data_IF_857625436029
#
_entry.id   IF_857625436029
#
_cell.length_a   1.000
_cell.length_b   1.000
_cell.length_c   1.000
_cell.angle_alpha   90.00
_cell.angle_beta   90.00
_cell.angle_gamma   90.00
#
_symmetry.space_group_name_H-M   'P 1'
#
loop_
_entity.id
_entity.type
_entity.pdbx_description
1 polymer ?
#
# COMPACT_ATOMS: atom_id res chain seq x y z
N UNK A 1 -8.40 -14.73 25.61
CA UNK A 1 -9.09 -14.77 24.18
C UNK A 1 -8.57 -13.05 23.83
N UNK A 2 -7.45 -13.51 23.24
CA UNK A 2 -7.49 -11.78 22.20
C UNK A 2 -8.55 -11.07 21.78
N UNK A 3 -8.92 -9.87 21.90
CA UNK A 3 -9.78 -9.29 21.32
C UNK A 3 -9.09 -8.66 20.25
N UNK A 4 -9.85 -8.69 18.93
CA UNK A 4 -9.52 -8.49 17.40
C UNK A 4 -9.25 -7.01 17.46
N UNK A 5 -8.73 -5.92 17.17
CA UNK A 5 -8.34 -4.73 17.14
C UNK A 5 -8.79 -4.10 15.91
N UNK A 6 -10.07 -3.60 16.26
CA UNK A 6 -10.92 -2.89 14.72
C UNK A 6 -9.95 -1.89 14.45
N UNK A 7 -9.13 -1.68 13.37
CA UNK A 7 -8.55 -0.89 13.00
C UNK A 7 -9.27 -0.23 12.56
N UNK A 8 -9.47 1.25 13.05
CA UNK A 8 -10.21 2.45 12.37
C UNK A 8 -9.92 2.70 10.71
N UNK A 9 -10.82 2.93 9.99
CA UNK A 9 -10.23 3.28 8.73
C UNK A 9 -9.68 4.74 8.94
N UNK A 10 -8.05 4.79 8.96
CA UNK A 10 -7.11 5.47 8.48
C UNK A 10 -7.08 6.35 7.34
N UNK A 11 -8.28 7.05 7.11
CA UNK A 11 -8.73 7.32 5.56
C UNK A 11 -7.54 7.91 4.80
N UNK A 12 -5.99 7.04 4.71
CA UNK A 12 -5.47 7.36 3.86
C UNK A 12 -6.19 7.21 2.35
N UNK A 13 -6.50 8.25 1.31
CA UNK A 13 -6.91 8.02 0.13
C UNK A 13 -5.91 7.59 -1.14
N UNK A 14 -4.65 6.84 -0.24
CA UNK A 14 -3.34 6.52 -1.21
C UNK A 14 -3.83 5.42 -2.28
N UNK A 15 -3.54 5.40 -3.65
CA UNK A 15 -3.55 4.87 -4.65
C UNK A 15 -3.16 2.98 -4.13
N UNK A 16 -2.37 2.82 -3.65
CA UNK A 16 -1.46 1.68 -3.05
C UNK A 16 -2.75 0.91 -1.99
N UNK A 17 -3.18 1.57 -0.76
CA UNK A 17 -4.05 1.12 0.00
C UNK A 17 -5.47 1.01 -0.56
N UNK A 18 -6.17 1.74 -1.45
CA UNK A 18 -6.95 1.54 -2.28
C UNK A 18 -6.43 -0.16 -3.17
N UNK A 19 -5.90 -0.31 -3.74
CA UNK A 19 -6.01 -1.51 -4.42
C UNK A 19 -5.90 -2.59 -3.70
N UNK A 20 -4.97 -2.48 -2.82
CA UNK A 20 -5.15 -3.66 -1.46
C UNK A 20 -6.14 -3.88 -1.32
N UNK A 21 -6.94 -3.07 -0.54
CA UNK A 21 -8.21 -2.91 -0.08
C UNK A 21 -8.95 -3.56 -1.04
N UNK A 22 -8.89 -3.22 -2.32
CA UNK A 22 -10.03 -3.55 -3.44
C UNK A 22 -9.84 -5.25 -3.76
N UNK A 23 -8.74 -5.57 -3.08
CA UNK A 23 -8.07 -7.02 -3.35
C UNK A 23 -8.57 -7.89 -1.94
N UNK A 24 -8.69 -7.47 -1.26
CA UNK A 24 -9.83 -8.09 0.35
C UNK A 24 -8.23 -8.15 0.90
N UNK A 25 -7.02 -7.52 0.88
CA UNK A 25 -5.97 -7.85 1.57
C UNK A 25 -5.74 -7.28 2.52
N UNK A 26 -5.27 -7.90 3.32
CA UNK A 26 -4.30 -7.37 4.52
C UNK A 26 -3.76 -6.70 4.50
N UNK A 27 -2.64 -5.90 5.31
CA UNK A 27 -1.49 -5.13 5.34
C UNK A 27 -0.07 -6.41 5.31
N UNK A 28 -0.73 -7.57 6.54
CA UNK A 28 -0.03 -8.92 6.64
C UNK A 28 0.25 -9.48 5.13
N UNK A 29 -0.79 -9.42 4.67
CA UNK A 29 -0.84 -10.65 3.35
C UNK A 29 -0.21 -10.02 2.53
N UNK A 30 0.14 -9.01 1.99
CA UNK A 30 0.92 -8.27 1.10
C UNK A 30 2.57 -7.92 1.54
N UNK A 31 2.40 -8.54 2.74
CA UNK A 31 3.98 -8.51 3.83
C UNK A 31 4.62 -9.64 3.18
N UNK A 32 3.93 -10.76 3.72
CA UNK A 32 3.67 -12.31 3.35
C UNK A 32 3.93 -12.76 1.92
N UNK A 33 3.41 -11.68 0.99
CA UNK A 33 3.81 -12.00 -0.84
C UNK A 33 4.63 -11.07 -0.90
N UNK A 34 5.17 -9.60 -0.62
CA UNK A 34 6.06 -8.87 -1.25
C UNK A 34 7.51 -9.16 -0.29
N UNK A 35 7.50 -9.52 1.00
CA UNK A 35 8.86 -9.96 1.39
C UNK A 35 9.38 -9.15 2.25
N UNK A 36 8.56 -7.69 2.34
CA UNK A 36 8.39 -6.16 2.65
C UNK A 36 8.62 -6.17 4.35
N UNK A 37 8.34 -5.30 5.13
CA UNK A 37 8.26 -5.11 6.52
C UNK A 37 6.74 -4.18 6.78
N UNK A 38 5.94 -4.76 7.48
CA UNK A 38 4.68 -3.99 7.82
C UNK A 38 5.10 -2.34 7.96
N UNK A 39 6.04 -1.78 8.49
CA UNK A 39 6.11 -0.38 8.47
C UNK A 39 6.91 0.18 7.30
N UNK A 40 7.03 -0.40 6.12
CA UNK A 40 7.63 -0.58 4.84
C UNK A 40 5.95 -0.01 3.91
N UNK A 41 5.13 -1.11 4.28
CA UNK A 41 3.78 -0.70 3.69
C UNK A 41 2.87 0.54 4.49
N UNK A 42 3.06 0.03 5.29
CA UNK A 42 2.23 1.56 6.68
C UNK A 42 3.18 2.80 5.47
N UNK A 43 3.89 2.67 5.42
CA UNK A 43 5.08 4.42 5.10
C UNK A 43 4.16 4.38 3.54
N UNK A 44 4.53 3.47 2.75
CA UNK A 44 3.59 3.79 1.53
C UNK A 44 2.29 3.98 1.30
N UNK A 45 1.23 3.55 2.08
CA UNK A 45 0.05 3.79 2.23
C UNK A 45 -0.24 5.01 2.45
N UNK A 46 0.68 5.97 3.65
CA UNK A 46 0.83 6.78 4.36
C UNK A 46 1.23 7.95 3.26
N UNK A 47 1.80 7.64 1.92
CA UNK A 47 2.39 8.65 1.43
C UNK A 47 3.44 8.81 1.91
N UNK A 48 4.44 8.49 3.20
CA UNK A 48 5.42 9.12 3.77
C UNK A 48 6.85 8.80 2.85
N UNK A 49 6.90 7.86 2.07
CA UNK A 49 7.95 7.32 1.23
C UNK A 49 7.07 6.46 -0.51
N UNK A 50 8.25 6.94 -1.42
CA UNK A 50 7.43 6.27 -2.39
C UNK A 50 7.83 4.74 -2.60
N UNK A 51 6.70 3.77 -3.31
CA UNK A 51 7.40 2.64 -3.26
C UNK A 51 8.52 2.34 -4.22
N UNK A 52 9.43 1.85 -3.05
CA UNK A 52 10.44 1.19 -4.23
C UNK A 52 10.36 -0.47 -4.04
N UNK A 53 10.26 -0.65 -5.05
CA UNK A 53 10.49 -2.43 -5.00
C UNK A 53 11.04 -3.08 -6.42
N UNK A 54 11.85 -4.10 -6.16
CA UNK A 54 12.46 -4.95 -6.82
C UNK A 54 11.38 -5.10 -8.14
N UNK A 55 11.91 -5.92 -8.56
CA UNK A 55 11.20 -6.38 -10.17
C UNK A 55 10.28 -8.09 -9.24
N UNK A 56 10.79 -8.45 -8.50
CA UNK A 56 9.79 -9.15 -7.63
C UNK A 56 8.93 -8.78 -6.89
N UNK A 57 8.97 -7.78 -6.54
CA UNK A 57 8.01 -7.40 -5.40
C UNK A 57 7.17 -6.49 -6.28
N UNK A 58 7.54 -6.05 -7.21
CA UNK A 58 6.30 -5.34 -8.39
C UNK A 58 5.71 -6.35 -8.91
N UNK A 59 5.82 -7.72 -9.56
CA UNK A 59 5.15 -8.69 -10.15
C UNK A 59 4.27 -9.57 -8.87
N UNK A 60 5.38 -9.39 -7.54
CA UNK A 60 4.37 -10.51 -6.39
C UNK A 60 2.75 -8.82 -6.23
N UNK A 61 3.12 -7.79 -6.01
CA UNK A 61 2.32 -6.68 -6.13
C UNK A 61 1.32 -6.84 -6.90
N UNK A 62 1.41 -6.98 -8.19
CA UNK A 62 0.31 -6.84 -9.25
C UNK A 62 -0.22 -8.39 -9.32
N UNK A 63 0.03 -9.44 -9.14
CA UNK A 63 -0.64 -10.72 -8.94
C UNK A 63 -1.39 -10.44 -7.55
N UNK A 64 -0.74 -9.71 -6.07
CA UNK A 64 -1.53 -10.08 -5.41
C UNK A 64 -2.92 -8.70 -5.80
N UNK A 65 -2.63 -7.82 -6.17
CA UNK A 65 -4.15 -7.13 -6.14
C UNK A 65 -4.93 -6.88 -8.01
N UNK A 66 -4.62 -8.10 -8.23
CA UNK A 66 -4.80 -8.75 -9.62
C UNK A 66 -5.21 -7.86 -10.78
N UNK A 67 -3.66 -6.91 -11.12
CA UNK A 67 -3.84 -5.86 -11.90
C UNK A 67 -2.47 -6.08 -12.41
N UNK A 68 -2.72 -5.83 -14.18
CA UNK A 68 -1.42 -5.91 -14.70
C UNK A 68 -0.63 -4.65 -14.33
N UNK A 69 0.54 -4.51 -14.71
CA UNK A 69 1.31 -3.26 -14.47
C UNK A 69 0.97 -1.95 -15.73
N UNK A 70 0.44 -2.24 -16.35
CA UNK A 70 -0.78 -1.33 -17.21
C UNK A 70 -1.87 -0.35 -16.56
N UNK A 71 -2.37 -1.21 -15.94
CA UNK A 71 -3.36 -1.22 -15.28
C UNK A 71 -3.59 -0.37 -14.16
N UNK A 72 -2.12 0.24 -13.32
CA UNK A 72 -1.90 0.83 -12.13
C UNK A 72 -1.57 2.03 -12.50
N UNK A 73 -1.88 3.13 -11.79
CA UNK A 73 -1.65 4.52 -11.54
C UNK A 73 -0.30 4.56 -11.86
N UNK A 74 -0.16 5.87 -12.58
CA UNK A 74 1.15 6.53 -12.43
C UNK A 74 2.21 6.74 -11.09
N UNK A 75 1.14 6.75 -9.73
CA UNK A 75 1.64 6.91 -9.28
C UNK A 75 0.85 6.12 -7.92
N UNK A 76 1.58 4.99 -6.95
CA UNK A 76 0.68 4.84 -6.24
C UNK A 76 0.94 5.30 -4.64
N UNK A 77 0.67 7.03 -4.48
CA UNK A 77 1.00 7.76 -3.10
C UNK A 77 0.07 8.29 -3.78
N UNK A 78 -0.96 9.57 -2.66
CA UNK A 78 -1.30 10.32 -2.89
C UNK A 78 -0.43 11.46 -2.93
N UNK A 79 -0.13 12.24 -3.64
CA UNK A 79 0.29 13.80 -4.16
C UNK A 79 -0.27 14.36 -3.10
N UNK A 80 0.45 14.51 -1.53
CA UNK A 80 0.35 15.88 -0.89
C UNK A 80 0.61 17.12 -1.45
N UNK A 81 -0.57 17.79 -1.67
CA UNK A 81 -0.34 19.45 -2.03
C UNK A 81 0.60 19.63 -0.91
N UNK A 82 1.80 20.30 -1.46
CA UNK A 82 2.96 21.29 -0.84
C UNK A 82 2.03 22.50 -0.57
N UNK A 83 1.03 22.21 0.61
CA UNK A 83 1.04 23.64 0.88
C UNK A 83 1.10 23.41 2.77
N UNK A 84 2.11 23.98 2.91
CA UNK A 84 2.77 24.82 4.08
C UNK A 84 2.84 24.24 5.21
N UNK A 85 4.80 24.47 5.32
CA UNK A 85 5.11 25.04 6.66
C UNK A 85 6.53 25.07 6.42
N UNK A 86 6.61 26.80 7.12
CA UNK A 86 8.15 27.67 7.06
C UNK A 86 8.89 26.85 7.41
#
# INVERSE_FOLDING_TARGET
MARPKKSQPEETDSPFKKLRLAAGLSQEDLVRLMGVSVSTIRRWERGLAEPTMTVYQMKAFCSAVNKSLDDLPNSLITQRSHSEED
#
